data_IF_134076944302
#
_entry.id   IF_134076944302
#
_cell.length_a   1.000
_cell.length_b   1.000
_cell.length_c   1.000
_cell.angle_alpha   90.00
_cell.angle_beta   90.00
_cell.angle_gamma   90.00
#
_symmetry.space_group_name_H-M   'P 1'
#
loop_
_entity.id
_entity.type
_entity.pdbx_description
1 polymer ?
#
# COMPACT_ATOMS: atom_id res chain seq x y z
N UNK A 1 14.97 -0.68 20.24
CA UNK A 1 13.78 -0.23 20.01
C UNK A 1 14.21 1.14 19.68
N UNK A 2 13.65 1.73 18.72
CA UNK A 2 13.49 3.35 18.39
C UNK A 2 12.33 3.74 18.19
N UNK A 3 11.98 4.87 18.21
CA UNK A 3 11.03 5.67 17.85
C UNK A 3 10.91 5.49 16.63
N UNK A 4 9.40 4.87 15.49
CA UNK A 4 8.88 5.21 14.39
C UNK A 4 9.28 6.55 14.10
N UNK A 5 10.21 7.40 13.16
CA UNK A 5 9.89 8.28 12.84
C UNK A 5 8.63 9.12 11.88
N UNK A 6 8.16 9.98 12.39
CA UNK A 6 7.12 10.67 11.85
C UNK A 6 7.13 11.23 10.72
N UNK A 7 6.09 11.17 9.26
CA UNK A 7 5.94 11.59 8.34
C UNK A 7 5.89 13.01 8.85
N UNK A 8 6.80 14.07 7.95
CA UNK A 8 6.32 15.46 8.28
C UNK A 8 5.18 15.90 7.81
N UNK A 9 4.25 16.92 8.73
CA UNK A 9 3.21 17.37 8.57
C UNK A 9 3.21 19.06 8.13
N UNK A 10 2.88 19.62 6.97
CA UNK A 10 1.77 18.52 6.06
C UNK A 10 3.18 18.04 5.30
N UNK A 11 1.98 17.50 4.41
CA UNK A 11 2.87 16.64 3.43
C UNK A 11 3.30 16.89 2.62
N UNK A 12 4.71 16.63 1.68
CA UNK A 12 5.11 16.99 0.80
C UNK A 12 3.64 17.39 -0.22
N UNK A 13 3.93 18.90 -1.04
CA UNK A 13 2.79 18.56 -2.21
C UNK A 13 2.76 17.93 -3.26
N UNK A 14 3.98 17.63 -3.33
CA UNK A 14 4.45 17.62 -5.36
C UNK A 14 5.38 16.39 -5.70
N UNK A 15 5.46 15.42 -4.70
CA UNK A 15 6.50 14.11 -4.27
C UNK A 15 6.23 13.73 -3.38
N UNK A 16 6.86 12.25 -3.18
CA UNK A 16 6.75 11.37 -2.07
C UNK A 16 8.01 12.17 -1.05
N UNK A 17 7.82 11.71 0.31
CA UNK A 17 8.90 11.91 0.80
C UNK A 17 10.36 11.52 0.24
N UNK A 18 11.87 11.57 0.39
CA UNK A 18 13.03 10.68 -0.32
C UNK A 18 12.85 9.44 0.84
N UNK A 19 13.21 8.68 -0.10
CA UNK A 19 13.63 6.79 0.22
C UNK A 19 11.93 6.36 0.06
N UNK A 20 10.78 7.59 -0.67
CA UNK A 20 9.65 6.69 -1.03
C UNK A 20 9.28 7.18 -2.12
N UNK A 21 10.09 7.42 -2.97
CA UNK A 21 9.81 7.36 -4.27
C UNK A 21 10.06 6.19 -4.99
N UNK A 22 9.29 5.91 -6.09
CA UNK A 22 9.50 4.80 -7.06
C UNK A 22 10.74 5.03 -8.05
N UNK A 23 11.56 4.21 -7.76
CA UNK A 23 12.47 3.93 -9.03
C UNK A 23 11.87 3.40 -10.22
N UNK A 24 12.31 4.31 -10.96
CA UNK A 24 11.86 3.99 -12.43
C UNK A 24 12.09 2.58 -13.00
N UNK A 25 10.73 2.11 -13.30
CA UNK A 25 11.22 0.01 -14.05
C UNK A 25 10.44 0.45 -15.08
N UNK A 26 10.49 -0.48 -15.89
CA UNK A 26 9.43 -0.57 -17.36
C UNK A 26 8.16 -0.83 -16.78
N UNK A 27 7.29 0.34 -17.44
CA UNK A 27 5.98 0.22 -17.07
C UNK A 27 5.09 -0.38 -18.41
N UNK A 28 4.50 -1.61 -18.11
CA UNK A 28 3.53 -2.35 -18.90
C UNK A 28 2.50 -1.19 -19.09
N UNK A 29 2.08 -0.51 -20.10
CA UNK A 29 0.75 0.41 -20.62
C UNK A 29 -0.41 -0.46 -20.36
N UNK A 30 -0.99 -1.98 -20.95
CA UNK A 30 -2.26 -2.31 -20.80
C UNK A 30 -1.89 -3.68 -19.53
N UNK A 31 -3.02 -3.51 -18.72
CA UNK A 31 -3.51 -4.13 -17.80
C UNK A 31 -4.95 -4.46 -17.44
N UNK A 32 -5.80 -5.50 -17.45
CA UNK A 32 -7.44 -5.93 -16.93
C UNK A 32 -7.30 -5.92 -15.46
N UNK A 33 -8.30 -5.87 -15.30
CA UNK A 33 -8.44 -6.22 -13.57
C UNK A 33 -8.22 -7.87 -13.26
N UNK A 34 -8.07 -8.69 -14.33
CA UNK A 34 -7.87 -10.14 -14.50
C UNK A 34 -6.37 -10.12 -14.38
N UNK A 35 -5.44 -9.17 -14.94
CA UNK A 35 -4.25 -9.29 -14.84
C UNK A 35 -3.76 -8.22 -13.47
N UNK A 36 -4.67 -7.41 -12.81
CA UNK A 36 -4.39 -6.71 -11.52
C UNK A 36 -4.42 -8.18 -10.49
N UNK A 37 -5.55 -8.95 -10.29
CA UNK A 37 -5.33 -9.79 -9.73
C UNK A 37 -4.26 -10.78 -9.74
N UNK A 38 -3.98 -11.72 -10.68
CA UNK A 38 -3.00 -12.52 -11.39
C UNK A 38 -1.59 -11.68 -10.95
N UNK A 39 -1.45 -10.83 -11.11
CA UNK A 39 0.02 -10.12 -11.11
C UNK A 39 0.10 -10.07 -9.25
N UNK A 40 -0.94 -9.60 -8.75
CA UNK A 40 -0.71 -9.92 -6.78
C UNK A 40 -0.77 -11.21 -6.90
N UNK A 41 -1.52 -12.12 -6.96
CA UNK A 41 -1.11 -13.68 -6.81
C UNK A 41 0.38 -14.16 -7.02
N UNK A 42 0.73 -13.75 -8.16
CA UNK A 42 1.60 -13.92 -8.48
C UNK A 42 3.07 -13.17 -7.41
N UNK A 43 3.16 -12.08 -6.92
CA UNK A 43 3.68 -11.37 -5.81
C UNK A 43 3.56 -12.36 -4.51
N UNK A 44 2.34 -12.64 -4.52
CA UNK A 44 2.11 -12.97 -2.67
C UNK A 44 2.14 -14.29 -2.83
N UNK A 45 2.69 -14.99 -3.76
CA UNK A 45 2.86 -16.44 -3.76
C UNK A 45 4.11 -17.38 -3.46
N UNK A 46 3.89 -17.87 -1.71
CA UNK A 46 5.40 -17.89 -1.31
C UNK A 46 4.94 -20.06 -1.82
N UNK A 47 6.60 -20.37 -1.53
CA UNK A 47 6.29 -21.55 -1.50
C UNK A 47 4.85 -22.79 -2.97
N UNK A 48 5.04 -21.64 -3.60
CA UNK A 48 3.87 -22.48 -4.43
C UNK A 48 2.32 -22.13 -4.34
N UNK A 49 2.27 -21.48 -2.85
CA UNK A 49 0.80 -21.01 -2.71
C UNK A 49 0.57 -19.51 -2.62
N UNK A 50 -0.60 -18.59 -2.88
CA UNK A 50 -1.07 -17.86 -2.73
C UNK A 50 -1.25 -17.97 -0.91
N UNK A 51 -0.72 -16.58 -0.13
CA UNK A 51 -0.46 -16.57 1.47
C UNK A 51 -0.65 -15.40 1.65
N UNK A 52 -1.42 -14.53 3.13
CA UNK A 52 -1.85 -13.43 3.28
C UNK A 52 -0.28 -13.17 3.63
N UNK A 53 -0.07 -11.61 2.97
CA UNK A 53 1.26 -11.23 3.40
C UNK A 53 1.87 -10.83 4.80
N UNK A 54 0.65 -10.72 5.81
CA UNK A 54 0.90 -10.95 7.20
C UNK A 54 1.34 -12.09 8.03
N UNK A 55 0.38 -13.01 7.79
CA UNK A 55 0.26 -14.09 8.57
C UNK A 55 0.97 -15.53 8.21
N UNK A 56 1.03 -15.28 6.75
CA UNK A 56 1.08 -16.47 6.38
C UNK A 56 -0.18 -17.70 5.68
N UNK A 57 -1.33 -16.94 6.19
CA UNK A 57 -2.38 -18.02 6.08
C UNK A 57 -2.49 -18.41 4.58
N UNK A 58 -2.61 -19.90 3.93
CA UNK A 58 -2.60 -20.15 2.49
C UNK A 58 -4.22 -20.58 1.98
N UNK A 59 -5.09 -20.74 3.06
CA UNK A 59 -6.87 -21.17 2.43
C UNK A 59 -7.14 -20.15 1.70
N UNK A 60 -7.16 -20.42 0.65
CA UNK A 60 -8.03 -19.78 -0.75
C UNK A 60 -9.40 -19.16 -0.58
N UNK A 61 -10.17 -19.59 0.55
CA UNK A 61 -11.43 -19.10 0.53
C UNK A 61 -11.35 -18.14 1.38
N UNK A 62 -10.30 -17.52 2.17
CA UNK A 62 -10.22 -16.44 3.12
C UNK A 62 -9.87 -15.84 2.47
N UNK A 63 -8.16 -15.65 1.35
CA UNK A 63 -7.81 -15.19 0.87
C UNK A 63 -8.75 -13.92 -0.19
N UNK A 64 -8.09 -12.26 -0.20
CA UNK A 64 -8.88 -11.28 -0.56
C UNK A 64 -7.86 -10.44 -1.23
N UNK A 65 -8.12 -9.65 -1.98
CA UNK A 65 -7.19 -8.88 -2.87
C UNK A 65 -7.55 -7.42 -2.26
N UNK A 66 -6.65 -6.81 -1.68
CA UNK A 66 -7.02 -5.73 -0.32
C UNK A 66 -6.39 -4.62 -1.58
N UNK A 67 -6.65 -3.62 -1.72
CA UNK A 67 -6.55 -2.29 -2.25
C UNK A 67 -5.92 -1.27 -1.37
N UNK A 68 -5.12 -0.54 -1.61
CA UNK A 68 -4.45 0.47 -0.36
C UNK A 68 -5.11 1.38 -0.53
N UNK A 69 -4.93 1.98 -1.90
CA UNK A 69 -6.08 3.45 -2.39
C UNK A 69 -7.26 2.66 -2.69
N UNK A 70 -8.15 2.72 -2.41
CA UNK A 70 -9.87 2.24 -2.60
C UNK A 70 -10.45 2.36 -3.77
N UNK A 71 -10.99 1.28 -4.42
CA UNK A 71 -11.59 1.81 -5.78
C UNK A 71 -12.71 2.97 -5.77
N UNK A 72 -13.58 2.75 -4.38
CA UNK A 72 -14.27 3.87 -4.70
C UNK A 72 -13.87 5.69 -4.12
N UNK A 73 -12.37 5.66 -4.55
CA UNK A 73 -11.92 6.21 -4.18
C UNK A 73 -10.85 6.94 -5.19
N UNK A 74 -12.01 7.67 -6.42
CA UNK A 74 -10.63 7.71 -7.99
C UNK A 74 -10.53 8.91 -7.87
N UNK A 75 -10.88 10.20 -6.93
CA UNK A 75 -9.88 11.28 -7.07
C UNK A 75 -8.92 10.73 -6.24
N UNK A 76 -8.91 10.88 -5.37
CA UNK A 76 -7.08 10.44 -4.69
C UNK A 76 -6.76 9.43 -5.55
N UNK A 77 -6.57 8.94 -6.61
CA UNK A 77 -5.61 8.20 -7.38
C UNK A 77 -5.36 8.78 -8.37
N UNK A 78 -6.28 10.19 -8.43
CA UNK A 78 -5.97 10.75 -9.89
C UNK A 78 -5.51 12.08 -9.47
N UNK A 79 -5.62 12.91 -7.88
CA UNK A 79 -4.78 13.46 -7.37
C UNK A 79 -3.06 13.21 -7.33
N UNK A 80 -2.93 11.93 -6.79
CA UNK A 80 -1.50 11.63 -6.39
C UNK A 80 -0.86 11.40 -7.51
N UNK A 81 -1.45 10.75 -8.82
CA UNK A 81 -0.81 11.39 -10.13
C UNK A 81 -0.54 12.58 -10.39
N UNK A 82 -1.66 13.22 -10.20
CA UNK A 82 -1.09 15.23 -10.24
C UNK A 82 0.34 15.44 -9.56
N UNK A 83 0.21 15.26 -8.47
CA UNK A 83 1.42 15.30 -7.27
C UNK A 83 2.15 14.76 -7.74
N UNK A 84 2.57 13.92 -8.71
CA UNK A 84 4.18 12.81 -8.86
C UNK A 84 4.00 12.23 -7.40
N UNK A 85 3.04 11.64 -6.67
CA UNK A 85 3.21 10.87 -5.57
C UNK A 85 3.56 9.39 -6.11
N UNK A 86 2.67 8.96 -7.26
CA UNK A 86 2.79 7.71 -8.38
C UNK A 86 3.33 8.17 -9.66
N UNK A 87 3.74 7.53 -10.18
CA UNK A 87 4.25 7.51 -11.56
C UNK A 87 2.94 8.41 -12.85
N UNK A 88 2.87 9.17 -13.47
CA UNK A 88 1.46 10.06 -14.54
C UNK A 88 1.48 8.50 -15.97
N UNK A 89 2.33 8.02 -16.07
CA UNK A 89 1.48 6.56 -16.38
C UNK A 89 1.45 5.33 -16.14
N UNK A 90 0.82 5.48 -14.93
CA UNK A 90 0.21 4.08 -14.35
C UNK A 90 -1.63 4.30 -14.63
N UNK A 91 -2.10 3.29 -14.37
CA UNK A 91 -3.18 3.13 -14.64
C UNK A 91 -4.29 3.83 -14.18
N UNK A 92 -5.07 4.53 -15.21
CA UNK A 92 -6.27 5.21 -14.76
C UNK A 92 -7.08 4.91 -13.61
N UNK A 93 -7.25 3.82 -13.57
CA UNK A 93 -8.04 2.83 -12.50
C UNK A 93 -7.17 2.68 -11.14
N UNK A 94 -7.21 2.47 -10.24
CA UNK A 94 -6.34 2.11 -8.91
C UNK A 94 -6.63 0.43 -9.13
N UNK A 95 -7.68 0.13 -9.48
CA UNK A 95 -8.17 -1.68 -9.59
C UNK A 95 -7.20 -2.15 -10.29
N UNK A 96 -6.51 -1.53 -11.51
CA UNK A 96 -5.98 -2.04 -12.59
C UNK A 96 -4.01 -1.96 -12.07
N UNK A 97 -4.13 -1.33 -11.33
CA UNK A 97 -2.67 -1.31 -11.07
C UNK A 97 -2.27 -2.22 -9.69
N UNK A 98 -1.38 -3.27 -9.77
CA UNK A 98 -1.12 -4.22 -8.96
C UNK A 98 -0.24 -3.65 -7.75
N UNK A 99 0.55 -2.65 -8.19
CA UNK A 99 0.85 -1.59 -7.32
C UNK A 99 0.44 -1.42 -5.93
N UNK A 100 -1.35 -1.47 -5.91
CA UNK A 100 -2.12 -1.00 -5.49
C UNK A 100 -2.79 -1.73 -4.50
N UNK A 101 -2.05 -3.16 -4.60
CA UNK A 101 -2.81 -4.23 -4.32
C UNK A 101 -2.36 -5.19 -3.41
N UNK A 102 -2.73 -5.76 -2.49
CA UNK A 102 -2.25 -6.49 -1.26
C UNK A 102 -3.08 -7.78 -1.62
N UNK A 103 -2.23 -8.92 -0.96
CA UNK A 103 -2.84 -10.37 -0.34
C UNK A 103 -3.13 -10.62 0.43
N UNK A 104 -4.16 -10.44 1.34
CA UNK A 104 -4.74 -10.66 2.74
C UNK A 104 -5.88 -12.14 3.13
N UNK A 105 -5.78 -12.11 4.22
CA UNK A 105 -6.78 -13.33 4.93
C UNK A 105 -7.90 -11.68 4.91
N UNK A 106 -8.85 -12.58 5.00
CA UNK A 106 -10.24 -11.32 5.34
C UNK A 106 -10.54 -11.06 7.08
N UNK A 107 -9.49 -11.57 7.96
CA UNK A 107 -9.59 -10.47 9.10
C UNK A 107 -8.25 -9.46 9.19
N UNK A 108 -7.37 -9.96 8.36
CA UNK A 108 -6.17 -8.64 8.15
C UNK A 108 -6.55 -7.55 7.09
N UNK A 109 -7.64 -7.96 6.62
CA UNK A 109 -8.04 -6.99 4.98
C UNK A 109 -9.21 -6.14 6.27
N UNK A 110 -9.75 -6.70 6.70
CA UNK A 110 -11.05 -5.97 7.52
C UNK A 110 -10.83 -5.14 8.73
N UNK A 111 -9.49 -5.22 9.12
CA UNK A 111 -8.90 -4.54 10.12
C UNK A 111 -7.96 -3.40 9.52
N UNK A 112 -7.33 -4.03 8.39
CA UNK A 112 -6.68 -2.74 7.02
C UNK A 112 -7.79 -2.09 6.94
N UNK A 113 -8.54 -2.50 6.78
CA UNK A 113 -9.95 -0.99 6.02
C UNK A 113 -10.78 -0.21 6.76
N UNK A 114 -10.86 -1.13 8.44
CA UNK A 114 -10.91 -0.29 9.42
C UNK A 114 -9.83 0.82 10.37
N UNK A 115 -8.68 0.88 9.37
CA UNK A 115 -7.72 1.29 10.23
C UNK A 115 -7.19 1.24 11.88
N UNK A 116 -7.21 -0.33 11.93
CA UNK A 116 -6.97 -0.57 13.06
C UNK A 116 -5.05 -0.39 12.91
N UNK A 117 -4.71 -0.62 11.77
CA UNK A 117 -2.72 -0.46 11.79
C UNK A 117 -2.15 -0.28 10.65
N UNK A 118 -1.38 0.19 10.39
CA UNK A 118 -0.48 1.11 8.75
C UNK A 118 0.67 -0.50 8.81
N UNK A 119 0.72 0.04 7.21
CA UNK A 119 2.23 -0.58 6.93
C UNK A 119 3.12 0.19 6.64
N UNK A 120 4.48 0.15 7.10
CA UNK A 120 5.30 1.46 6.52
C UNK A 120 6.58 0.40 6.06
N UNK A 121 6.85 1.12 5.11
CA UNK A 121 7.93 1.25 4.60
C UNK A 121 9.42 1.89 5.29
N UNK A 122 10.48 1.25 5.45
CA UNK A 122 11.76 1.80 6.35
C UNK A 122 12.80 1.30 4.93
N UNK A 123 12.80 2.49 4.51
CA UNK A 123 14.26 2.86 3.95
C UNK A 123 15.65 2.36 4.16
N UNK A 124 15.60 1.95 5.12
CA UNK A 124 17.61 2.06 5.37
C UNK A 124 17.04 0.80 5.44
N UNK A 125 16.29 -1.02 5.71
CA UNK A 125 16.50 -1.83 5.78
C UNK A 125 15.58 -2.50 4.68
N UNK A 126 15.27 -1.73 3.87
CA UNK A 126 13.99 -1.94 2.80
C UNK A 126 13.09 -3.05 3.30
N UNK A 127 12.83 -2.99 3.92
CA UNK A 127 10.98 -3.82 4.74
C UNK A 127 10.08 -3.16 4.54
N UNK A 128 9.11 -3.98 4.45
CA UNK A 128 7.84 -3.34 4.94
C UNK A 128 7.20 -4.03 6.21
N UNK A 129 6.88 -2.99 7.50
CA UNK A 129 6.74 -3.65 8.34
C UNK A 129 5.49 -3.57 8.84
N UNK A 130 4.56 -4.09 9.80
CA UNK A 130 3.27 -3.96 10.06
C UNK A 130 3.74 -3.17 11.58
N UNK A 131 2.59 -2.35 11.67
CA UNK A 131 2.46 -1.38 12.73
C UNK A 131 1.28 -1.46 13.79
N UNK A 132 1.12 -2.19 14.57
CA UNK A 132 -0.53 -2.16 15.25
C UNK A 132 -0.51 -0.93 15.74
N UNK A 133 -1.74 0.12 15.48
CA UNK A 133 -1.77 1.41 15.70
C UNK A 133 -2.75 1.43 17.14
N UNK A 134 -3.85 1.09 17.18
CA UNK A 134 -4.94 1.08 17.54
C UNK A 134 -4.79 0.26 18.46
N UNK A 135 -3.80 -0.61 19.03
CA UNK A 135 -2.80 -1.44 20.02
C UNK A 135 -4.33 -2.55 20.24
N UNK A 136 -4.80 -3.43 19.06
CA UNK A 136 -5.41 -4.15 18.88
C UNK A 136 -5.10 -5.71 19.29
N UNK A 137 -5.64 -6.10 20.22
CA UNK A 137 -5.20 -7.77 20.66
C UNK A 137 -4.15 -8.31 19.68
N UNK A 138 -5.26 -8.58 18.69
CA UNK A 138 -5.16 -9.96 17.70
C UNK A 138 -3.67 -9.35 17.11
N UNK A 139 -3.09 -8.15 16.82
CA UNK A 139 -2.32 -7.87 16.18
C UNK A 139 -0.94 -7.69 16.39
N UNK A 140 -0.95 -7.90 18.10
CA UNK A 140 0.87 -7.42 19.40
C UNK A 140 1.19 -8.29 18.75
N UNK A 141 1.41 -9.87 17.91
CA UNK A 141 2.48 -10.81 17.43
C UNK A 141 2.96 -10.22 16.09
N UNK A 142 2.27 -9.19 15.77
CA UNK A 142 2.43 -8.54 14.41
C UNK A 142 3.20 -7.46 14.34
N UNK A 143 3.15 -6.73 15.68
CA UNK A 143 3.70 -5.39 15.77
C UNK A 143 4.89 -5.20 15.26
N UNK A 144 6.10 -4.39 14.62
CA UNK A 144 6.95 -4.14 14.20
C UNK A 144 7.82 -5.02 13.96
N UNK A 145 6.96 -5.79 13.03
CA UNK A 145 7.76 -6.64 12.23
C UNK A 145 7.73 -6.81 10.38
N UNK A 146 8.24 -7.47 9.97
CA UNK A 146 8.29 -7.05 8.42
C UNK A 146 7.59 -8.08 7.81
N UNK A 147 6.46 -7.64 7.20
CA UNK A 147 5.85 -8.07 6.40
C UNK A 147 6.25 -9.45 4.86
N UNK A 148 5.65 -10.25 4.44
CA UNK A 148 5.78 -10.74 3.28
C UNK A 148 5.97 -9.80 2.29
N UNK A 149 6.37 -8.46 1.88
CA UNK A 149 6.48 -8.07 0.74
C UNK A 149 7.99 -7.79 0.35
N UNK A 150 8.34 -7.89 -0.82
CA UNK A 150 10.06 -7.54 -1.43
C UNK A 150 9.83 -6.05 -2.08
N UNK A 151 10.02 -5.08 -1.56
CA UNK A 151 10.45 -3.83 -2.39
C UNK A 151 11.13 -4.10 -3.91
N UNK A 152 11.88 -4.77 -3.84
CA UNK A 152 12.84 -5.29 -5.28
C UNK A 152 11.42 -6.43 -6.28
N UNK A 153 10.54 -6.15 -6.06
CA UNK A 153 9.38 -7.08 -6.81
C UNK A 153 9.39 -5.56 -7.84
N UNK A 154 9.24 -6.51 -9.31
CA UNK A 154 8.23 -5.71 -9.92
C UNK A 154 7.38 -4.53 -10.00
N UNK A 155 6.29 -5.36 -9.26
CA UNK A 155 4.85 -5.29 -8.32
C UNK A 155 4.72 -5.01 -7.10
N UNK A 156 6.08 -4.65 -6.47
CA UNK A 156 5.99 -4.40 -5.10
C UNK A 156 5.20 -2.96 -5.23
N UNK A 157 4.69 -2.78 -3.96
CA UNK A 157 3.70 -2.15 -3.76
C UNK A 157 4.11 -0.39 -4.19
N UNK A 158 3.49 0.97 -4.05
CA UNK A 158 4.31 2.48 -4.12
C UNK A 158 4.23 2.57 -2.01
N UNK A 159 5.28 2.74 -2.07
CA UNK A 159 5.94 2.88 -0.58
C UNK A 159 4.84 3.93 -0.02
N UNK A 160 4.86 5.17 -1.17
CA UNK A 160 4.28 6.22 -1.16
C UNK A 160 2.69 6.38 -0.61
N UNK A 161 2.13 5.11 -1.07
CA UNK A 161 1.19 4.93 -0.66
C UNK A 161 0.28 4.90 0.53
N UNK A 162 1.39 3.92 1.27
CA UNK A 162 0.92 3.31 2.79
C UNK A 162 1.30 4.74 3.93
N UNK A 163 2.02 6.08 3.15
CA UNK A 163 1.64 6.75 3.57
C UNK A 163 0.78 7.72 4.40
N UNK A 164 -0.04 7.92 2.77
CA UNK A 164 -1.38 7.94 3.05
C UNK A 164 -2.09 7.38 4.10
N UNK A 165 -2.04 5.96 3.78
CA UNK A 165 -3.00 4.98 4.86
C UNK A 165 -2.78 5.45 6.15
N UNK A 166 -1.45 5.54 6.40
CA UNK A 166 -0.67 5.58 8.16
C UNK A 166 -1.66 7.01 8.30
N UNK A 167 -1.87 7.90 7.39
CA UNK A 167 -2.37 8.98 8.26
C UNK A 167 -4.05 9.29 8.28
N UNK A 168 -4.56 8.07 7.37
CA UNK A 168 -6.08 7.77 7.90
C UNK A 168 -6.01 7.24 8.96
N UNK A 169 -5.02 6.13 9.20
CA UNK A 169 -4.88 5.22 10.39
C UNK A 169 -4.77 5.84 11.71
N UNK A 170 -4.06 7.46 11.46
CA UNK A 170 -3.61 8.38 12.77
C UNK A 170 -4.83 9.39 12.69
N UNK A 171 -5.42 9.17 11.67
CA UNK A 171 -7.15 10.55 12.03
C UNK A 171 -8.31 9.45 12.65
N UNK A 172 -8.28 8.19 12.50
CA UNK A 172 -8.98 7.73 13.09
C UNK A 172 -8.56 7.17 14.10
N UNK A 173 -7.61 7.53 14.62
CA UNK A 173 -6.95 6.77 16.48
C UNK A 173 -6.70 8.18 16.84
N UNK A 174 -6.95 9.46 17.00
CA UNK A 174 -6.74 10.64 17.16
C UNK A 174 -5.70 10.34 18.76
N UNK A 175 -6.14 9.94 19.80
CA UNK A 175 -5.85 9.46 20.85
C UNK A 175 -4.20 8.45 21.23
N UNK A 176 -3.62 8.10 20.11
CA UNK A 176 -2.89 7.14 20.32
C UNK A 176 -1.25 7.69 19.97
N UNK A 177 -0.32 7.11 20.72
CA UNK A 177 1.16 7.43 20.67
C UNK A 177 1.41 8.20 19.13
N UNK A 178 2.19 9.28 18.98
CA UNK A 178 2.61 9.82 17.16
C UNK A 178 3.16 8.85 17.03
N UNK A 179 4.40 8.36 18.03
CA UNK A 179 5.87 7.82 17.83
C UNK A 179 5.55 6.63 18.16
N UNK A 180 5.33 5.53 17.59
CA UNK A 180 4.87 4.01 17.84
C UNK A 180 6.87 3.37 18.81
N UNK A 181 6.93 2.58 18.97
CA UNK A 181 7.84 1.88 19.16
C UNK A 181 8.34 0.84 18.58
N UNK A 182 9.21 0.32 17.67
CA UNK A 182 9.39 -0.20 16.82
C UNK A 182 10.53 -0.94 16.71
N UNK A 183 11.03 -2.22 16.28
CA UNK A 183 11.93 -2.96 16.63
C UNK A 183 13.20 -1.86 15.39
N UNK A 184 14.39 -1.58 15.59
CA UNK A 184 15.33 -0.66 14.22
C UNK A 184 15.78 -1.70 13.33
N UNK A 185 15.66 -3.30 13.13
CA UNK A 185 15.97 -4.23 12.40
C UNK A 185 14.73 -4.71 11.71
N UNK A 186 13.93 -4.37 11.79
CA UNK A 186 12.43 -4.95 11.01
C UNK A 186 12.78 -6.26 11.05
N UNK A 187 12.19 -7.40 12.41
CA UNK A 187 12.57 -8.64 12.45
C UNK A 187 11.24 -9.18 11.36
N UNK A 188 11.50 -9.93 10.59
CA UNK A 188 10.32 -10.86 9.82
C UNK A 188 9.60 -11.31 10.72
N UNK A 189 8.34 -11.72 9.94
CA UNK A 189 7.47 -12.17 10.65
C UNK A 189 7.51 -13.50 11.15
N UNK A 190 6.66 -14.51 12.01
CA UNK A 190 7.01 -15.58 12.47
C UNK A 190 7.14 -16.87 11.38
N UNK A 191 6.02 -16.98 10.46
CA UNK A 191 5.54 -17.69 9.98
C UNK A 191 6.28 -17.29 8.67
N UNK A 192 7.59 -16.10 8.15
CA UNK A 192 8.26 -16.34 7.01
C UNK A 192 9.56 -16.81 7.85
N UNK A 193 10.04 -17.12 9.11
CA UNK A 193 10.78 -17.87 9.79
C UNK A 193 10.59 -18.99 9.35
N UNK A 194 10.28 -19.60 9.94
CA UNK A 194 9.80 -20.77 10.26
C UNK A 194 9.44 -21.90 9.01
N UNK A 195 8.66 -21.34 8.07
CA UNK A 195 8.43 -21.72 6.45
C UNK A 195 9.91 -21.68 5.90
N UNK A 196 10.99 -20.93 6.02
CA UNK A 196 11.68 -20.86 5.82
C UNK A 196 12.05 -19.75 3.85
N UNK A 197 11.04 -18.78 4.14
CA UNK A 197 10.16 -18.30 3.04
C UNK A 197 11.17 -17.41 2.53
N UNK A 198 11.85 -16.76 3.17
CA UNK A 198 13.07 -16.26 2.97
C UNK A 198 14.49 -16.65 3.09
N UNK A 199 15.09 -15.97 1.76
CA UNK A 199 16.70 -16.98 1.64
C UNK A 199 16.96 -16.25 2.01
N UNK A 200 17.89 -16.06 2.79
CA UNK A 200 19.02 -14.45 3.49
C UNK A 200 20.45 -14.41 2.29
N UNK A 201 20.75 -15.67 1.82
CA UNK A 201 21.89 -15.90 1.08
C UNK A 201 21.72 -14.61 -0.24
N UNK A 202 20.41 -14.67 -0.80
CA UNK A 202 19.56 -14.12 -1.93
C UNK A 202 19.36 -12.71 -1.62
N UNK A 203 18.82 -12.62 -0.13
CA UNK A 203 18.10 -11.78 0.64
C UNK A 203 16.59 -11.66 0.02
N UNK A 204 16.03 -12.78 -0.72
CA UNK A 204 14.85 -12.76 -1.47
C UNK A 204 13.80 -13.82 -1.02
N UNK A 205 12.66 -13.81 -1.57
CA UNK A 205 11.56 -14.70 -1.02
C UNK A 205 11.37 -15.55 -2.40
N UNK A 206 11.32 -16.99 -1.65
CA UNK A 206 11.36 -18.43 -2.17
C UNK A 206 9.90 -18.29 -2.95
N UNK A 207 9.18 -18.10 -4.14
CA UNK A 207 8.16 -17.93 -4.48
C UNK A 207 7.26 -19.65 -5.29
N UNK A 208 8.83 -20.17 -5.93
CA UNK A 208 8.04 -21.29 -6.80
C UNK A 208 8.21 -22.56 -5.42
N UNK A 209 7.47 -23.29 -6.05
CA UNK A 209 7.04 -24.40 -4.89
C UNK A 209 8.04 -25.66 -4.93
N UNK A 210 8.89 -25.63 -3.81
CA UNK A 210 9.55 -27.06 -3.50
C UNK A 210 9.38 -27.78 -4.75
N UNK A 211 10.54 -28.40 -5.31
CA UNK A 211 10.11 -29.08 -7.00
C UNK A 211 9.88 -30.56 -6.14
N UNK A 212 8.02 -30.69 -6.69
CA UNK A 212 7.22 -31.78 -6.70
C UNK A 212 7.27 -31.92 -8.42
N UNK A 213 8.43 -33.01 -8.52
CA UNK A 213 8.55 -33.64 -9.60
C UNK A 213 7.80 -34.00 -10.64
N UNK A 214 6.84 -33.00 -11.20
CA UNK A 214 5.87 -33.42 -12.47
C UNK A 214 6.15 -32.42 -13.57
N UNK A 215 6.87 -32.75 -14.99
CA UNK A 215 6.73 -32.43 -16.06
C UNK A 215 5.88 -32.38 -16.46
N UNK A 216 5.89 -30.62 -16.81
CA UNK A 216 6.17 -30.46 -18.40
C UNK A 216 4.89 -30.50 -19.20
N UNK A 217 4.23 -29.23 -20.09
CA UNK A 217 3.28 -29.08 -20.91
C UNK A 217 3.20 -28.04 -21.47
N UNK A 218 4.22 -27.24 -22.69
CA UNK A 218 4.33 -25.99 -23.59
C UNK A 218 2.81 -26.10 -24.46
N UNK A 219 2.78 -25.48 -24.46
CA UNK A 219 2.19 -24.51 -25.88
C UNK A 219 2.46 -23.48 -26.13
N UNK A 220 3.10 -22.57 -27.07
CA UNK A 220 2.98 -21.01 -27.19
C UNK A 220 2.53 -21.20 -28.54
N UNK A 221 2.06 -19.92 -29.65
CA UNK A 221 1.79 -19.49 -30.85
C UNK A 221 1.36 -17.89 -30.66
N UNK A 222 2.03 -16.73 -31.18
CA UNK A 222 2.49 -15.92 -32.08
C UNK A 222 1.25 -16.22 -33.36
N UNK A 223 1.51 -14.86 -33.68
CA UNK A 223 0.65 -13.61 -33.90
C UNK A 223 0.47 -12.26 -34.26
N UNK A 224 0.94 -11.71 -35.30
CA UNK A 224 1.77 -10.14 -35.38
C UNK A 224 0.84 -9.20 -35.78
N UNK A 225 1.07 -8.03 -35.51
CA UNK A 225 0.75 -6.43 -35.47
C UNK A 225 -0.23 -6.14 -36.91
N UNK A 226 -1.61 -5.26 -36.63
CA UNK A 226 -1.02 -4.18 -37.52
C UNK A 226 -1.99 -2.52 -36.56
N UNK A 227 -1.41 -1.62 -37.58
CA UNK A 227 -1.21 -0.46 -37.48
C UNK A 227 -2.58 0.36 -37.91
N UNK A 228 -3.36 1.39 -37.59
CA UNK A 228 -3.31 2.87 -37.41
C UNK A 228 -4.11 3.64 -36.89
N UNK A 229 -4.52 4.59 -36.63
CA UNK A 229 -5.15 5.78 -36.30
C UNK A 229 -5.40 6.75 -35.31
N UNK A 230 -5.10 8.05 -35.65
CA UNK A 230 -5.27 9.38 -34.60
C UNK A 230 -6.30 10.68 -35.02
N UNK A 231 -6.64 11.49 -34.54
CA UNK A 231 -7.26 11.77 -32.98
C UNK A 231 -8.21 13.00 -33.47
N UNK A 232 -8.66 13.60 -32.13
CA UNK A 232 -9.24 14.73 -32.37
C UNK A 232 -10.77 15.49 -31.85
N UNK A 233 -11.23 15.77 -30.79
CA UNK A 233 -10.89 16.97 -30.54
C UNK A 233 -11.24 17.54 -29.00
N UNK A 234 -10.59 18.55 -28.34
CA UNK A 234 -10.96 19.65 -27.33
C UNK A 234 -12.20 19.64 -26.44
N UNK A 235 -12.45 20.20 -25.52
CA UNK A 235 -11.93 21.28 -24.55
C UNK A 235 -12.27 21.51 -23.49
N UNK A 236 -11.50 22.04 -22.81
CA UNK A 236 -11.49 23.72 -21.46
C UNK A 236 -12.90 23.04 -20.20
N UNK A 237 -12.60 23.72 -19.06
CA UNK A 237 -13.18 24.38 -18.61
C UNK A 237 -12.46 24.44 -17.02
N UNK A 238 -11.26 25.05 -16.42
CA UNK A 238 -11.31 25.76 -15.25
C UNK A 238 -12.32 26.66 -14.45
N UNK A 239 -12.45 26.37 -13.00
CA UNK A 239 -12.85 27.46 -12.14
C UNK A 239 -12.97 27.60 -10.85
N UNK A 240 -11.35 28.07 -10.38
CA UNK A 240 -11.28 28.28 -8.97
C UNK A 240 -12.46 28.87 -8.05
N UNK A 241 -12.45 28.18 -7.30
CA UNK A 241 -12.89 28.44 -5.57
C UNK A 241 -12.17 29.09 -4.75
N UNK A 242 -12.64 30.15 -4.13
CA UNK A 242 -11.41 30.71 -3.12
C UNK A 242 -11.59 29.85 -1.68
N UNK A 243 -10.83 29.37 -0.70
CA UNK A 243 -11.17 28.56 0.60
C UNK A 243 -10.81 30.04 1.65
N UNK A 244 -11.93 29.81 2.36
CA UNK A 244 -12.11 30.86 3.74
C UNK A 244 -10.95 30.23 4.36
N UNK A 245 -9.64 30.33 5.02
CA UNK A 245 -8.80 29.51 5.80
C UNK A 245 -9.08 29.53 7.29
N UNK A 246 -9.33 28.48 7.69
CA UNK A 246 -9.72 28.39 9.15
C UNK A 246 -8.44 27.78 9.56
N UNK A 247 -8.32 28.45 10.34
CA UNK A 247 -7.00 28.36 11.30
C UNK A 247 -7.63 27.76 12.79
N UNK A 248 -7.32 26.59 13.20
CA UNK A 248 -7.85 26.47 14.46
C UNK A 248 -6.76 27.07 16.05
N UNK A 249 -6.89 27.64 16.24
CA UNK A 249 -6.40 28.92 17.14
C UNK A 249 -7.50 29.10 18.23
N UNK A 250 -6.39 29.43 19.63
CA UNK A 250 -7.18 29.41 20.78
C UNK A 250 -8.41 30.30 20.33
N UNK A 251 -8.50 31.84 19.83
CA UNK A 251 -9.97 32.46 19.41
C UNK A 251 -10.42 32.17 18.73
N UNK A 252 -10.61 30.83 17.86
CA UNK A 252 -11.74 30.23 17.10
C UNK A 252 -12.40 29.02 18.26
N UNK A 253 -11.41 28.27 18.66
CA UNK A 253 -11.92 27.34 19.85
C UNK A 253 -12.51 28.70 21.12
N UNK A 254 -12.43 29.40 21.22
CA UNK A 254 -13.27 30.64 22.51
C UNK A 254 -14.40 31.18 21.48
N UNK A 255 -14.65 31.29 20.17
CA UNK A 255 -15.50 31.52 19.89
C UNK A 255 -16.63 30.22 19.38
N UNK A 256 -16.09 29.25 19.15
CA UNK A 256 -16.70 27.98 19.08
C UNK A 256 -17.28 28.24 20.28
N UNK A 257 -17.10 27.77 21.43
CA UNK A 257 -17.25 28.11 22.89
C UNK A 257 -18.24 28.55 23.22
N UNK A 258 -17.82 30.10 22.93
CA UNK A 258 -19.13 30.71 22.84
C UNK A 258 -20.16 30.91 22.36
N UNK A 259 -20.73 30.27 20.91
CA UNK A 259 -21.31 30.07 20.35
C UNK A 259 -22.78 29.22 20.97
N UNK A 260 -21.52 27.99 21.71
CA UNK A 260 -22.37 26.91 22.15
C UNK A 260 -22.89 27.07 23.31
N UNK A 261 -22.00 27.65 23.98
CA UNK A 261 -22.79 28.67 25.41
C UNK A 261 -24.01 29.27 24.82
N UNK A 262 -24.21 29.86 24.07
CA UNK A 262 -25.38 30.92 24.18
C UNK A 262 -26.25 30.44 23.34
N UNK A 263 -26.46 29.02 22.66
CA UNK A 263 -27.63 28.66 22.47
C UNK A 263 -28.27 27.84 23.72
N UNK A 264 -29.26 28.35 23.99
CA UNK A 264 -30.24 28.14 24.94
C UNK A 264 -30.65 26.82 25.27
#
# INVERSE_FOLDING_TARGET
MALLSTSPHPLPPNQPPPGYAWEERDMSVLSTTTAFNTRIDQRDTFLGEPRCIICGSANPLVLQHCQIIRELEPETWSDLKARGWIPLQNKAHPRHEPRNGLLMCSNHHLLFDGYAFFIRFLPDVRKFVLVNYSNEPTLQQFHGKAIALDIRDRYAPFASLFILHEMRVRGFNPFEPIEPAIPDDGPWQDWILSDSVFDNASGSFKRDSLPDNRNNGNNGFSGQSQLQFLPTTTSTGDASSGGRRVTMNADVIAEILAATRAMP
#
